data_IF_165112492027
#
_entry.id   IF_165112492027
#
_cell.length_a   1.000
_cell.length_b   1.000
_cell.length_c   1.000
_cell.angle_alpha   90.00
_cell.angle_beta   90.00
_cell.angle_gamma   90.00
#
_symmetry.space_group_name_H-M   'P 1'
#
loop_
_entity.id
_entity.type
_entity.pdbx_description
1 polymer ?
#
# COMPACT_ATOMS: atom_id res chain seq x y z
N UNK A 1 -29.56 8.52 -39.75
CA UNK A 1 -28.39 8.94 -40.73
C UNK A 1 -26.91 7.88 -40.33
N UNK A 2 -26.40 7.40 -41.36
CA UNK A 2 -25.13 6.05 -41.00
C UNK A 2 -24.45 6.49 -39.49
N UNK A 3 -23.68 5.93 -38.67
CA UNK A 3 -23.37 5.99 -37.65
C UNK A 3 -22.08 7.16 -37.66
N UNK A 4 -21.18 6.69 -39.03
CA UNK A 4 -20.00 7.36 -39.31
C UNK A 4 -20.30 8.85 -39.52
N UNK A 5 -21.45 9.21 -40.27
CA UNK A 5 -21.85 10.76 -40.15
C UNK A 5 -21.89 11.14 -38.59
N UNK A 6 -22.60 10.81 -37.97
CA UNK A 6 -22.82 11.55 -36.68
C UNK A 6 -21.41 11.62 -35.75
N UNK A 7 -20.20 10.27 -35.75
CA UNK A 7 -19.03 10.25 -35.52
C UNK A 7 -18.34 11.64 -36.00
N UNK A 8 -18.01 11.77 -37.26
CA UNK A 8 -17.55 12.94 -37.88
C UNK A 8 -17.91 14.38 -37.52
N UNK A 9 -19.23 14.96 -37.39
CA UNK A 9 -20.14 15.71 -36.78
C UNK A 9 -19.62 15.84 -35.60
N UNK A 10 -19.72 15.06 -34.53
CA UNK A 10 -19.33 15.13 -33.33
C UNK A 10 -17.69 15.32 -33.01
N UNK A 11 -17.04 15.02 -33.55
CA UNK A 11 -15.43 15.23 -33.63
C UNK A 11 -15.33 16.95 -34.51
N UNK A 12 -16.01 17.27 -34.93
CA UNK A 12 -15.79 18.60 -35.79
C UNK A 12 -16.53 19.71 -34.06
N UNK A 13 -17.35 19.17 -33.62
CA UNK A 13 -17.79 20.14 -32.64
C UNK A 13 -16.82 20.36 -31.19
N UNK A 14 -16.30 19.07 -31.15
CA UNK A 14 -14.66 19.03 -29.90
C UNK A 14 -13.81 19.76 -30.57
N UNK A 15 -13.29 20.05 -31.99
CA UNK A 15 -12.07 20.57 -32.32
C UNK A 15 -12.65 22.08 -32.14
N UNK A 16 -13.83 22.58 -32.11
CA UNK A 16 -13.88 24.17 -31.90
C UNK A 16 -14.27 25.05 -30.73
N UNK A 17 -14.64 24.03 -29.88
CA UNK A 17 -14.77 24.69 -28.31
C UNK A 17 -13.83 24.54 -27.35
N UNK A 18 -12.58 25.71 -27.71
CA UNK A 18 -11.51 24.98 -27.25
C UNK A 18 -11.43 25.62 -25.86
N UNK A 19 -11.89 26.86 -25.17
CA UNK A 19 -11.90 26.90 -24.40
C UNK A 19 -12.87 26.62 -22.88
N UNK A 20 -14.10 26.30 -23.36
CA UNK A 20 -14.90 25.57 -22.24
C UNK A 20 -14.99 24.00 -22.30
N UNK A 21 -14.46 23.46 -23.25
CA UNK A 21 -14.40 22.15 -23.19
C UNK A 21 -12.66 21.55 -21.84
N UNK A 22 -12.06 22.47 -21.98
CA UNK A 22 -10.80 22.56 -21.16
C UNK A 22 -11.25 21.93 -19.64
N UNK A 23 -12.44 23.12 -19.12
CA UNK A 23 -12.34 23.10 -17.85
C UNK A 23 -13.48 22.17 -17.49
N UNK A 24 -14.10 21.22 -18.21
CA UNK A 24 -14.97 20.16 -18.04
C UNK A 24 -14.04 19.04 -17.59
N UNK A 25 -13.19 19.09 -19.39
CA UNK A 25 -12.18 17.87 -19.31
C UNK A 25 -11.60 17.40 -17.89
N UNK A 26 -10.94 19.44 -17.42
CA UNK A 26 -10.01 18.59 -16.35
C UNK A 26 -10.69 18.00 -14.90
N UNK A 27 -12.24 17.96 -14.60
CA UNK A 27 -12.40 17.24 -13.63
C UNK A 27 -12.89 15.78 -13.81
N UNK A 28 -12.68 15.32 -14.95
CA UNK A 28 -12.58 14.01 -15.79
C UNK A 28 -11.75 13.56 -15.26
N UNK A 29 -10.33 14.41 -16.04
CA UNK A 29 -9.10 14.09 -15.91
C UNK A 29 -8.42 14.14 -14.76
N UNK A 30 -8.49 14.83 -13.77
CA UNK A 30 -8.29 14.80 -12.42
C UNK A 30 -8.92 13.00 -11.82
N UNK A 31 -10.41 12.89 -12.16
CA UNK A 31 -10.74 11.70 -11.52
C UNK A 31 -10.58 10.34 -12.40
N UNK A 32 -10.15 10.46 -13.44
CA UNK A 32 -9.78 9.08 -13.70
C UNK A 32 -8.46 9.11 -13.39
N UNK A 33 -7.20 10.08 -13.41
CA UNK A 33 -5.87 9.76 -12.97
C UNK A 33 -5.58 9.41 -11.77
N UNK A 34 -6.48 10.28 -10.68
CA UNK A 34 -6.38 9.91 -8.99
C UNK A 34 -6.71 8.17 -9.26
N UNK A 35 -7.81 7.43 -10.04
CA UNK A 35 -8.18 5.88 -9.89
C UNK A 35 -7.36 5.41 -10.50
N UNK A 36 -6.47 5.65 -11.68
CA UNK A 36 -5.43 4.88 -12.12
C UNK A 36 -4.06 4.79 -10.70
N UNK A 37 -3.82 5.95 -10.45
CA UNK A 37 -2.46 6.09 -9.48
C UNK A 37 -2.80 5.15 -8.04
N UNK A 38 -4.22 5.36 -7.61
CA UNK A 38 -5.13 4.35 -6.65
C UNK A 38 -4.58 2.89 -6.41
N UNK A 39 -5.30 2.83 -7.91
CA UNK A 39 -5.51 1.45 -7.99
C UNK A 39 -4.57 0.64 -8.39
N UNK A 40 -3.12 1.12 -9.40
CA UNK A 40 -1.93 0.62 -9.85
C UNK A 40 -1.14 1.00 -8.53
N UNK A 41 -1.12 1.87 -7.30
CA UNK A 41 -0.53 1.51 -6.00
C UNK A 41 -0.59 0.55 -5.18
N UNK A 42 -2.46 0.41 -5.65
CA UNK A 42 -3.23 -0.75 -4.87
C UNK A 42 -2.56 -2.61 -5.20
N UNK A 43 -2.79 -2.58 -6.18
CA UNK A 43 -1.88 -3.75 -7.06
C UNK A 43 -0.48 -3.97 -6.44
N UNK A 44 0.80 -3.11 -6.97
CA UNK A 44 1.97 -2.83 -6.95
C UNK A 44 1.94 -3.61 -4.69
N UNK A 45 1.22 -2.69 -4.01
CA UNK A 45 1.32 -3.25 -2.26
C UNK A 45 0.87 -4.52 -2.25
N UNK A 46 -0.30 -4.96 -2.92
CA UNK A 46 -1.02 -6.38 -2.59
C UNK A 46 0.28 -7.59 -3.16
N UNK A 47 1.05 -7.26 -4.30
CA UNK A 47 2.10 -8.09 -5.37
C UNK A 47 3.09 -8.02 -3.76
N UNK A 48 3.57 -6.93 -3.62
CA UNK A 48 4.68 -6.66 -2.39
C UNK A 48 4.45 -7.45 -1.18
N UNK A 49 3.54 -7.36 -0.84
CA UNK A 49 3.10 -8.27 0.47
C UNK A 49 2.68 -9.63 -0.25
N UNK A 50 2.50 -10.04 -1.17
CA UNK A 50 2.43 -11.57 -1.68
C UNK A 50 4.13 -12.03 -2.35
N UNK A 51 4.62 -11.04 -2.39
CA UNK A 51 6.32 -11.41 -2.75
C UNK A 51 7.08 -11.80 -0.94
N UNK A 52 6.84 -11.07 -0.58
CA UNK A 52 7.06 -11.12 0.99
C UNK A 52 6.46 -12.40 2.19
N UNK A 53 5.39 -12.81 1.54
CA UNK A 53 4.58 -13.61 2.29
C UNK A 53 4.61 -14.91 1.38
N UNK A 54 5.91 -15.14 0.72
CA UNK A 54 6.69 -16.21 0.18
C UNK A 54 7.00 -17.54 1.29
N UNK A 55 6.96 -18.85 0.77
CA UNK A 55 6.70 -20.49 1.35
C UNK A 55 7.48 -20.19 2.74
N UNK A 56 8.34 -19.07 3.62
CA UNK A 56 8.92 -19.30 4.97
C UNK A 56 7.64 -18.39 5.65
N UNK A 57 7.27 -17.65 4.79
CA UNK A 57 5.95 -16.83 6.17
C UNK A 57 5.04 -17.26 6.64
N UNK A 58 4.26 -18.27 6.22
CA UNK A 58 3.11 -19.34 6.88
C UNK A 58 4.07 -19.83 8.18
N UNK A 59 4.67 -20.31 7.80
CA UNK A 59 5.24 -20.77 9.08
C UNK A 59 5.80 -20.30 10.49
N UNK A 60 5.76 -18.79 10.68
CA UNK A 60 6.56 -17.87 11.08
C UNK A 60 5.01 -16.98 12.53
N UNK A 61 5.19 -17.42 13.49
CA UNK A 61 4.81 -17.52 14.81
C UNK A 61 5.29 -16.17 15.65
N UNK A 62 5.22 -14.90 15.96
CA UNK A 62 5.91 -13.88 16.69
C UNK A 62 4.82 -13.76 18.13
N UNK A 63 5.55 -14.24 18.87
CA UNK A 63 5.29 -13.66 20.35
C UNK A 63 5.81 -12.55 21.02
N UNK A 64 5.19 -11.74 21.42
CA UNK A 64 5.23 -10.30 21.95
C UNK A 64 4.90 -10.13 23.33
N UNK A 65 5.49 -9.92 24.68
CA UNK A 65 5.21 -9.40 25.73
C UNK A 65 4.01 -8.34 25.80
N UNK A 66 3.15 -8.44 26.28
CA UNK A 66 1.79 -7.21 26.17
C UNK A 66 -0.11 -7.72 25.35
N UNK A 67 -0.62 -7.55 26.46
CA UNK A 67 -2.05 -7.61 25.44
C UNK A 67 -2.34 -6.99 25.00
N UNK A 68 -1.85 -7.07 22.98
CA UNK A 68 -2.79 -6.06 22.00
C UNK A 68 -3.68 -7.09 21.52
N UNK A 69 -5.01 -6.36 22.23
CA UNK A 69 -6.19 -7.53 21.29
C UNK A 69 -6.16 -6.68 20.02
N UNK A 70 -5.92 -7.26 18.41
CA UNK A 70 -5.78 -6.83 17.62
C UNK A 70 -6.90 -5.41 17.35
N UNK A 71 -5.43 -4.57 16.68
CA UNK A 71 -6.39 -3.30 17.11
C UNK A 71 -5.93 -2.13 17.58
N UNK A 72 -4.35 -2.23 18.05
CA UNK A 72 -3.64 -1.04 18.32
C UNK A 72 -2.76 -0.33 17.43
N UNK A 73 -3.07 0.37 16.55
CA UNK A 73 -3.03 0.53 15.18
C UNK A 73 -2.08 1.98 15.54
N UNK A 74 -0.54 2.19 16.08
CA UNK A 74 0.15 3.01 15.92
C UNK A 74 0.30 4.53 14.75
N UNK A 75 -0.46 4.98 14.55
CA UNK A 75 -0.15 5.97 14.09
C UNK A 75 0.32 6.87 14.34
N UNK A 76 1.72 7.81 14.21
CA UNK A 76 2.25 9.22 14.11
C UNK A 76 2.72 9.30 16.09
N UNK A 77 3.12 8.12 16.80
CA UNK A 77 3.88 7.91 17.66
C UNK A 77 2.69 9.01 19.26
N UNK A 78 1.53 8.65 18.82
CA UNK A 78 0.20 9.25 20.31
C UNK A 78 -0.19 7.87 20.04
N UNK A 79 0.09 7.05 21.33
CA UNK A 79 -0.83 5.83 22.36
C UNK A 79 -2.40 6.62 22.19
N UNK A 80 -3.32 6.11 22.02
CA UNK A 80 -4.26 6.20 22.69
C UNK A 80 -5.11 5.01 23.29
N UNK A 81 -4.20 5.11 24.56
CA UNK A 81 -4.76 4.19 26.05
C UNK A 81 -6.30 3.96 25.56
N UNK A 82 -6.72 3.11 25.16
CA UNK A 82 -8.11 2.65 25.35
C UNK A 82 -8.12 1.67 27.00
N UNK A 83 -8.23 2.31 28.06
CA UNK A 83 -8.34 2.03 29.01
C UNK A 83 -8.97 0.54 29.48
N UNK A 84 -8.28 -0.47 29.87
CA UNK A 84 -8.89 -1.72 29.97
C UNK A 84 -7.86 -3.04 30.42
N UNK A 85 -6.86 -2.52 30.73
CA UNK A 85 -6.03 -3.72 31.76
C UNK A 85 -5.50 -2.70 33.14
N UNK A 86 -6.22 -3.25 34.31
CA UNK A 86 -5.16 -3.25 35.64
C UNK A 86 -4.11 -3.42 35.42
N UNK A 87 -2.92 -2.34 35.34
CA UNK A 87 -1.54 -2.52 35.71
C UNK A 87 -1.17 -2.96 36.53
N UNK A 88 -0.97 -4.17 36.94
CA UNK A 88 0.26 -4.97 37.60
C UNK A 88 1.76 -4.41 37.49
N UNK A 89 2.00 -3.85 38.78
CA UNK A 89 3.52 -3.48 38.87
C UNK A 89 4.55 -3.77 38.37
N UNK A 90 4.32 -5.02 37.22
CA UNK A 90 5.58 -6.17 36.96
C UNK A 90 5.38 -5.76 35.82
N UNK A 91 6.88 -5.77 35.12
CA UNK A 91 7.27 -5.31 33.94
C UNK A 91 6.63 -6.73 32.99
N UNK A 92 5.73 -6.93 31.96
CA UNK A 92 5.48 -8.16 31.43
C UNK A 92 6.50 -8.14 30.53
N UNK A 93 7.27 -9.03 30.73
CA UNK A 93 8.14 -9.97 29.89
C UNK A 93 8.56 -11.11 29.44
N UNK A 94 9.36 -11.53 28.56
CA UNK A 94 9.29 -13.02 28.04
C UNK A 94 10.60 -13.30 28.53
N UNK A 95 10.65 -14.12 29.07
CA UNK A 95 11.86 -15.07 29.66
C UNK A 95 12.38 -16.31 28.90
N UNK A 96 13.43 -16.76 29.26
CA UNK A 96 13.88 -18.51 29.56
C UNK A 96 12.56 -19.46 29.93
N UNK A 97 11.82 -19.50 31.20
CA UNK A 97 10.73 -20.05 31.18
C UNK A 97 10.35 -20.10 30.17
N UNK A 98 9.40 -19.08 29.15
CA UNK A 98 8.50 -19.60 28.55
C UNK A 98 9.05 -19.83 27.08
N UNK A 99 10.70 -20.05 26.82
CA UNK A 99 11.13 -20.70 26.33
C UNK A 99 11.32 -22.07 26.36
N UNK A 100 11.21 -22.40 27.63
CA UNK A 100 11.63 -23.62 28.18
C UNK A 100 10.06 -24.66 27.74
N UNK A 101 9.25 -23.61 28.43
CA UNK A 101 7.71 -24.12 27.96
C UNK A 101 7.28 -24.04 27.20
N UNK A 102 7.67 -23.67 25.91
CA UNK A 102 7.01 -24.17 24.26
C UNK A 102 8.39 -24.89 23.26
N UNK A 103 9.70 -25.19 24.34
CA UNK A 103 10.76 -26.46 23.62
C UNK A 103 9.85 -27.72 23.90
N UNK A 104 8.60 -27.77 24.59
CA UNK A 104 8.29 -28.94 25.11
C UNK A 104 6.81 -29.07 23.68
N UNK A 105 6.64 -28.34 23.04
CA UNK A 105 6.05 -28.89 22.44
C UNK A 105 6.10 -29.39 20.92
N UNK A 106 5.40 -30.39 20.18
CA UNK A 106 5.78 -31.19 19.01
C UNK A 106 5.48 -30.56 17.55
N UNK A 107 4.68 -29.17 18.00
CA UNK A 107 4.52 -28.20 16.54
C UNK A 107 5.42 -27.41 16.34
N UNK A 108 6.48 -26.91 16.98
CA UNK A 108 7.19 -26.41 17.19
C UNK A 108 8.98 -27.00 16.63
N UNK A 109 9.26 -26.32 15.23
CA UNK A 109 10.79 -26.34 14.73
C UNK A 109 11.93 -25.73 15.26
N UNK A 110 11.60 -24.50 15.75
CA UNK A 110 12.96 -23.51 15.95
C UNK A 110 12.24 -22.04 16.60
N UNK A 111 12.95 -22.23 17.89
CA UNK A 111 12.67 -20.44 18.28
C UNK A 111 13.66 -19.88 18.28
N UNK A 112 13.52 -18.76 17.79
CA UNK A 112 14.36 -17.55 18.05
C UNK A 112 14.30 -16.82 18.70
N UNK A 113 14.88 -16.41 19.69
CA UNK A 113 14.99 -15.44 20.96
C UNK A 113 15.26 -13.89 20.50
N UNK A 114 14.49 -12.62 20.70
CA UNK A 114 15.12 -11.88 19.93
C UNK A 114 14.96 -10.67 21.33
N UNK A 115 16.09 -10.31 20.85
CA UNK A 115 15.60 -8.22 21.67
C UNK A 115 16.17 -7.13 20.91
N UNK A 116 15.07 -6.08 20.81
CA UNK A 116 15.65 -4.77 19.98
C UNK A 116 15.60 -3.62 20.52
N UNK A 117 16.21 -3.09 20.41
CA UNK A 117 16.76 -1.71 21.14
C UNK A 117 17.15 -0.71 19.86
N UNK A 118 17.52 0.94 19.84
CA UNK A 118 18.22 1.43 18.95
C UNK A 118 19.73 1.72 19.48
N UNK A 119 20.59 1.57 18.72
CA UNK A 119 22.00 2.03 19.26
C UNK A 119 22.38 3.04 17.56
N UNK A 120 23.68 4.03 18.54
CA UNK A 120 24.20 4.74 17.72
C UNK A 120 25.35 4.05 17.06
N UNK A 121 25.00 4.40 15.57
CA UNK A 121 26.51 3.84 14.85
C UNK A 121 27.14 5.04 14.10
N UNK A 122 28.31 4.72 14.12
CA UNK A 122 29.61 5.85 13.35
C UNK A 122 29.77 4.98 11.86
N UNK A 123 30.34 5.57 11.28
CA UNK A 123 30.53 4.90 10.20
C UNK A 123 31.77 6.98 9.61
N UNK A 124 33.23 6.78 9.27
CA UNK A 124 33.92 7.78 8.45
C UNK A 124 33.86 9.50 9.33
N UNK A 125 33.41 8.92 10.65
CA UNK A 125 33.00 10.43 11.47
C UNK A 125 31.54 10.79 11.27
N UNK A 126 30.50 10.55 10.49
CA UNK A 126 29.17 10.22 10.51
C UNK A 126 28.25 9.69 11.52
N UNK A 127 27.38 10.00 12.43
CA UNK A 127 26.82 8.94 13.10
C UNK A 127 25.34 9.57 12.99
N UNK A 128 24.12 8.42 13.31
CA UNK A 128 23.31 8.21 13.56
C UNK A 128 22.52 7.13 14.20
N UNK A 129 21.52 7.00 14.50
CA UNK A 129 20.49 5.83 15.58
C UNK A 129 19.82 4.82 14.37
N UNK A 130 20.31 3.47 14.63
CA UNK A 130 19.49 2.74 13.51
C UNK A 130 19.01 1.56 14.82
N UNK A 131 18.28 0.71 14.15
CA UNK A 131 17.32 0.01 14.95
C UNK A 131 18.28 -1.07 14.99
N UNK A 132 18.82 -1.90 16.37
CA UNK A 132 19.10 -3.06 16.35
C UNK A 132 18.75 -4.45 16.87
N UNK A 133 18.60 -5.66 16.67
CA UNK A 133 18.42 -6.66 17.13
C UNK A 133 18.82 -7.67 17.31
N UNK A 134 19.32 -7.95 17.85
CA UNK A 134 20.18 -9.60 18.67
C UNK A 134 19.16 -10.44 18.89
N UNK A 135 19.46 -12.02 17.75
CA UNK A 135 19.54 -12.72 17.70
C UNK A 135 20.02 -13.99 17.87
N UNK A 136 19.13 -15.36 17.93
CA UNK A 136 19.91 -16.19 18.04
C UNK A 136 20.53 -16.92 17.08
N UNK A 137 22.14 -16.57 16.47
CA UNK A 137 22.66 -16.93 15.71
C UNK A 137 22.65 -18.39 15.27
N UNK A 138 22.33 -19.00 15.94
CA UNK A 138 22.37 -20.76 15.59
C UNK A 138 20.91 -21.08 15.07
N UNK A 139 19.51 -20.20 15.16
CA UNK A 139 18.89 -20.88 14.71
C UNK A 139 18.24 -19.47 13.85
N UNK A 140 18.58 -18.71 13.71
CA UNK A 140 18.44 -17.48 12.97
C UNK A 140 17.90 -17.40 11.64
N UNK A 141 18.99 -18.11 11.29
CA UNK A 141 19.15 -17.81 9.77
C UNK A 141 17.80 -18.67 9.18
N UNK A 142 17.43 -20.18 9.85
CA UNK A 142 16.61 -20.66 9.28
C UNK A 142 14.97 -20.40 9.69
N UNK A 143 14.75 -19.19 10.57
CA UNK A 143 13.69 -18.36 11.20
C UNK A 143 13.19 -17.35 9.99
N UNK A 144 14.61 -16.32 9.97
CA UNK A 144 13.83 -15.43 9.25
C UNK A 144 13.38 -15.74 7.82
N UNK A 145 12.79 -14.66 7.31
CA UNK A 145 12.12 -15.13 5.92
C UNK A 145 13.16 -13.82 4.64
N UNK A 146 14.00 -13.23 5.46
CA UNK A 146 14.82 -12.15 4.73
C UNK A 146 16.28 -13.06 3.89
N UNK A 147 16.09 -12.88 2.77
CA UNK A 147 17.06 -13.14 1.95
C UNK A 147 18.08 -12.30 2.43
N UNK A 148 19.59 -12.71 1.45
CA UNK A 148 20.73 -11.90 1.42
C UNK A 148 21.03 -11.62 0.08
N UNK A 149 21.13 -10.39 -0.20
CA UNK A 149 21.66 -9.65 -1.10
C UNK A 149 23.23 -9.76 -1.36
N UNK A 150 23.69 -9.52 -0.08
CA UNK A 150 25.56 -9.56 -0.22
C UNK A 150 26.11 -10.23 1.11
N UNK A 151 27.11 -11.35 0.78
CA UNK A 151 27.81 -11.65 1.72
C UNK A 151 26.91 -13.10 2.70
N UNK A 152 27.08 -13.33 3.70
CA UNK A 152 26.44 -14.44 4.51
C UNK A 152 25.40 -14.22 5.82
N UNK A 153 24.81 -15.35 6.18
CA UNK A 153 24.08 -15.10 7.34
C UNK A 153 24.93 -15.07 8.23
N UNK A 154 25.06 -14.57 9.46
CA UNK A 154 25.00 -15.18 10.97
C UNK A 154 25.33 -16.06 11.26
N UNK A 155 26.91 -16.94 11.86
CA UNK A 155 26.68 -18.19 12.03
C UNK A 155 27.21 -18.77 13.76
N UNK A 156 26.74 -19.94 13.57
CA UNK A 156 26.96 -20.07 15.45
C UNK A 156 28.27 -19.82 16.33
N UNK A 157 29.43 -19.45 15.57
CA UNK A 157 30.63 -18.88 15.98
C UNK A 157 31.07 -17.56 16.10
N UNK A 158 29.87 -16.32 15.23
CA UNK A 158 30.45 -15.15 15.01
C UNK A 158 30.25 -14.69 16.55
N UNK A 159 30.94 -13.76 16.68
CA UNK A 159 30.19 -12.42 17.70
C UNK A 159 30.23 -10.97 17.35
N UNK A 160 31.61 -10.74 17.38
CA UNK A 160 31.85 -9.20 16.87
C UNK A 160 31.76 -8.37 14.73
N UNK A 161 30.45 -9.59 14.26
CA UNK A 161 30.07 -9.09 13.47
C UNK A 161 28.46 -9.01 12.98
N UNK A 162 28.27 -8.49 11.83
CA UNK A 162 26.91 -7.81 11.81
C UNK A 162 26.16 -8.31 10.44
N UNK A 163 24.90 -8.50 10.39
CA UNK A 163 24.28 -8.58 9.04
C UNK A 163 23.69 -6.92 9.39
N UNK A 164 23.73 -6.77 8.21
CA UNK A 164 23.23 -5.22 8.31
C UNK A 164 21.29 -5.41 6.84
N UNK A 165 20.94 -4.42 7.34
CA UNK A 165 19.41 -4.42 5.92
C UNK A 165 20.26 -3.01 5.08
N UNK A 166 19.47 -3.22 3.82
CA UNK A 166 20.10 -2.58 2.67
C UNK A 166 19.85 -1.31 2.72
N UNK A 167 18.85 -0.61 3.31
CA UNK A 167 18.50 0.40 3.44
C UNK A 167 20.01 1.02 4.43
N UNK A 168 20.40 0.96 5.25
CA UNK A 168 21.64 1.37 6.03
C UNK A 168 22.98 0.89 5.43
N UNK A 169 22.99 -0.14 4.33
CA UNK A 169 24.05 -0.10 3.48
C UNK A 169 23.96 0.84 2.45
N UNK A 170 23.09 1.53 1.67
CA UNK A 170 23.00 2.01 0.55
C UNK A 170 22.74 3.45 0.77
N UNK A 171 21.78 3.91 1.42
CA UNK A 171 21.05 5.33 2.22
C UNK A 171 21.67 6.16 3.29
N UNK A 172 22.41 5.39 3.91
CA UNK A 172 22.21 5.82 5.30
C UNK A 172 23.44 7.25 5.59
N UNK A 173 24.52 6.34 4.83
CA UNK A 173 25.55 6.98 4.82
C UNK A 173 26.27 7.39 3.45
N UNK A 174 26.89 8.58 3.32
CA UNK A 174 27.34 9.28 2.08
C UNK A 174 28.13 8.31 1.32
N UNK A 175 29.18 7.10 1.87
CA UNK A 175 29.24 6.28 1.49
C UNK A 175 28.68 4.97 1.40
N UNK A 176 28.02 3.96 0.36
CA UNK A 176 27.31 2.97 0.55
C UNK A 176 28.88 2.21 1.25
N UNK A 177 28.01 1.00 2.33
CA UNK A 177 28.77 -0.17 3.38
C UNK A 177 28.62 -0.79 3.07
N UNK A 178 29.41 -1.63 2.51
CA UNK A 178 29.97 -3.12 1.55
C UNK A 178 30.17 -4.72 3.10
N UNK A 179 30.30 -5.75 2.12
CA UNK A 179 30.98 -6.59 3.35
C UNK A 179 32.25 -6.17 3.64
N UNK A 180 32.73 -6.54 5.17
CA UNK A 180 33.69 -6.47 5.36
C UNK A 180 34.18 -5.50 5.46
N UNK A 181 33.50 -4.67 5.48
CA UNK A 181 33.85 -2.70 5.77
C UNK A 181 33.31 -3.07 7.40
N UNK A 182 34.04 -2.14 8.62
CA UNK A 182 33.93 -2.02 9.66
C UNK A 182 33.14 -0.99 10.26
N UNK A 183 32.29 -0.63 11.03
CA UNK A 183 31.19 0.35 11.67
C UNK A 183 31.40 0.02 13.06
N UNK A 184 31.56 1.13 13.66
CA UNK A 184 31.11 1.67 15.23
C UNK A 184 30.11 1.57 15.97
N UNK A 185 29.33 0.36 16.32
CA UNK A 185 28.48 0.37 17.65
C UNK A 185 28.64 1.11 18.95
N UNK A 186 28.10 2.20 19.39
CA UNK A 186 28.79 2.49 20.69
C UNK A 186 29.98 2.52 20.71
N UNK A 187 30.63 2.54 21.43
CA UNK A 187 32.09 2.50 22.05
C UNK A 187 32.92 0.63 21.21
N UNK A 188 32.03 0.18 20.18
CA UNK A 188 32.41 -1.46 19.55
C UNK A 188 32.58 -1.23 18.24
N UNK A 189 33.30 -1.92 17.42
CA UNK A 189 33.69 -1.73 16.33
C UNK A 189 33.15 -3.29 15.75
N UNK A 190 32.41 -3.77 14.62
CA UNK A 190 31.90 -5.04 14.03
C UNK A 190 32.10 -4.80 12.44
N UNK A 191 32.60 -5.85 12.40
CA UNK A 191 32.63 -6.34 10.80
C UNK A 191 30.64 -6.58 10.49
N UNK A 192 30.80 -6.28 8.92
CA UNK A 192 29.69 -6.60 8.80
C UNK A 192 29.80 -8.05 7.47
N UNK A 193 29.07 -8.94 7.56
CA UNK A 193 29.06 -10.29 7.22
C UNK A 193 28.20 -10.48 5.80
N UNK A 194 26.84 -9.71 6.09
CA UNK A 194 26.00 -9.34 5.20
C UNK A 194 25.13 -8.36 5.38
N UNK A 195 24.57 -8.08 3.85
CA UNK A 195 23.48 -7.12 3.95
C UNK A 195 22.41 -7.96 3.17
N UNK A 196 21.27 -7.70 3.97
CA UNK A 196 19.85 -8.17 3.65
C UNK A 196 19.50 -7.53 2.51
N UNK A 197 18.61 -8.26 1.82
CA UNK A 197 17.78 -7.61 0.82
C UNK A 197 16.37 -7.31 1.24
N UNK A 198 16.69 -6.19 2.42
CA UNK A 198 15.64 -5.63 2.71
C UNK A 198 16.50 -3.91 2.62
N UNK A 199 15.02 -3.50 2.67
CA UNK A 199 15.33 -1.13 2.75
C UNK A 199 15.05 -1.20 4.44
N UNK A 200 15.60 -2.09 5.39
CA UNK A 200 15.78 -1.65 6.43
C UNK A 200 17.09 -0.81 6.89
N UNK A 201 16.52 0.19 7.80
CA UNK A 201 17.77 1.08 8.44
C UNK A 201 17.76 0.08 9.82
N UNK A 202 18.45 -1.07 9.69
CA UNK A 202 18.57 -1.92 11.28
C UNK A 202 19.93 -2.81 10.83
N UNK A 203 20.21 -3.25 12.12
CA UNK A 203 21.05 -4.12 12.45
C UNK A 203 21.15 -5.32 13.29
N UNK A 204 21.62 -6.58 12.43
CA UNK A 204 21.34 -8.07 13.20
C UNK A 204 22.45 -8.54 13.21
N UNK A 205 22.55 -8.64 14.96
CA UNK A 205 23.63 -9.14 15.54
C UNK A 205 23.52 -9.82 16.45
N UNK A 206 24.32 -11.31 16.83
CA UNK A 206 24.14 -11.74 18.17
C UNK A 206 23.85 -11.64 19.36
N UNK A 207 22.76 -11.94 20.17
CA UNK A 207 22.15 -11.36 21.09
C UNK A 207 23.21 -11.40 22.10
N UNK A 208 24.39 -12.18 22.23
CA UNK A 208 24.96 -11.80 23.43
C UNK A 208 25.70 -10.32 23.27
N UNK A 209 25.98 -9.78 21.88
CA UNK A 209 26.78 -8.61 21.88
C UNK A 209 25.32 -7.64 21.91
N UNK A 210 24.28 -7.54 21.90
CA UNK A 210 23.11 -6.77 22.02
C UNK A 210 22.59 -6.70 23.57
N UNK A 211 23.16 -7.41 24.10
CA UNK A 211 22.74 -7.14 25.71
C UNK A 211 24.36 -6.27 26.47
N UNK A 212 25.29 -6.39 25.56
CA UNK A 212 26.40 -5.51 25.61
C UNK A 212 25.95 -3.57 25.28
N UNK A 213 25.46 -3.94 24.49
CA UNK A 213 25.25 -2.32 23.87
C UNK A 213 23.82 -2.12 24.43
N UNK A 214 22.69 -2.88 24.61
CA UNK A 214 21.43 -2.10 24.95
C UNK A 214 21.63 -2.27 26.42
N UNK A 215 21.59 -1.01 27.42
CA UNK A 215 21.71 -0.72 28.47
C UNK A 215 20.62 -1.20 29.45
N UNK A 216 19.03 -1.10 28.75
CA UNK A 216 18.07 -1.25 28.55
C UNK A 216 17.46 -3.18 29.05
N UNK A 217 18.64 -3.60 28.38
CA UNK A 217 18.16 -4.94 28.53
C UNK A 217 18.74 -6.31 29.47
N UNK A 218 17.92 -6.88 29.64
CA UNK A 218 18.53 -8.07 31.13
C UNK A 218 18.70 -9.03 30.33
N UNK A 219 19.63 -9.76 30.53
CA UNK A 219 20.26 -11.06 30.34
C UNK A 219 18.98 -12.48 30.43
N UNK A 220 18.85 -12.93 29.12
CA UNK A 220 17.69 -13.89 29.34
C UNK A 220 15.94 -13.58 29.70
N UNK A 221 15.97 -12.52 29.02
CA UNK A 221 14.82 -11.65 29.10
C UNK A 221 14.20 -10.64 27.53
N UNK A 222 13.82 -11.51 26.95
CA UNK A 222 13.33 -11.31 25.75
C UNK A 222 12.46 -10.56 25.16
N UNK A 223 12.48 -9.20 24.08
CA UNK A 223 11.00 -8.32 23.77
C UNK A 223 10.24 -9.26 22.84
N UNK A 224 10.74 -10.18 21.95
CA UNK A 224 10.35 -11.15 21.12
C UNK A 224 10.73 -12.41 20.95
N UNK A 225 9.49 -13.86 20.83
CA UNK A 225 10.06 -15.34 20.81
C UNK A 225 9.74 -15.04 18.98
N UNK A 226 10.12 -15.63 17.93
CA UNK A 226 9.59 -15.98 17.24
C UNK A 226 10.00 -17.37 16.82
N UNK A 227 9.03 -18.28 16.22
CA UNK A 227 8.66 -19.34 16.38
C UNK A 227 8.51 -20.18 15.11
N UNK A 228 8.91 -21.15 14.36
CA UNK A 228 8.75 -21.86 13.55
C UNK A 228 8.05 -23.05 13.53
N UNK A 229 6.66 -23.03 13.45
CA UNK A 229 6.30 -24.40 13.13
C UNK A 229 6.84 -25.47 12.03
N UNK A 230 6.27 -26.82 12.04
CA UNK A 230 6.82 -27.96 11.43
C UNK A 230 6.14 -28.11 10.33
N UNK A 231 4.74 -27.45 10.48
CA UNK A 231 3.42 -27.98 10.00
C UNK A 231 2.48 -26.58 9.34
N UNK A 232 2.65 -26.20 8.21
CA UNK A 232 2.50 -24.96 8.17
C UNK A 232 0.55 -24.88 8.39
N UNK A 233 -0.08 -26.08 7.21
CA UNK A 233 -1.34 -26.28 7.42
C UNK A 233 -1.96 -26.66 9.46
N UNK A 234 -1.29 -26.45 9.84
CA UNK A 234 -1.71 -26.79 10.90
C UNK A 234 -1.04 -25.47 12.06
N UNK A 235 -0.99 -24.42 11.70
CA UNK A 235 -0.55 -22.91 12.13
C UNK A 235 -1.91 -22.44 13.14
N UNK A 236 -3.08 -22.52 12.98
CA UNK A 236 -4.12 -21.83 13.95
C UNK A 236 -4.51 -23.21 15.01
N UNK A 237 -3.69 -24.14 15.36
CA UNK A 237 -3.49 -25.47 16.06
C UNK A 237 -2.47 -25.07 16.71
N UNK A 238 -1.22 -24.65 16.13
CA UNK A 238 -0.28 -23.91 16.83
C UNK A 238 -0.60 -23.17 17.52
N UNK A 239 -1.19 -22.31 17.08
CA UNK A 239 -1.29 -20.70 18.05
C UNK A 239 -2.42 -21.16 19.52
N UNK A 240 -2.91 -21.94 18.86
CA UNK A 240 -4.19 -22.31 20.12
C UNK A 240 -3.34 -23.39 21.32
N UNK A 241 -2.41 -24.01 20.75
CA UNK A 241 -1.61 -24.80 21.86
C UNK A 241 -0.41 -24.08 22.44
N UNK A 242 0.03 -22.80 21.86
CA UNK A 242 0.87 -21.97 22.27
C UNK A 242 0.39 -20.46 22.92
N UNK A 243 -0.60 -20.46 22.79
CA UNK A 243 -1.35 -19.68 24.05
C UNK A 243 -1.88 -20.36 24.85
N UNK A 244 -2.26 -21.69 25.03
CA UNK A 244 -2.73 -22.23 26.28
C UNK A 244 -1.31 -22.79 26.86
N UNK A 245 -0.34 -23.34 26.34
CA UNK A 245 0.91 -23.51 26.99
C UNK A 245 1.41 -22.53 28.40
N UNK A 246 1.45 -21.01 27.26
CA UNK A 246 1.97 -20.07 27.80
C UNK A 246 1.02 -19.77 29.18
N UNK A 247 -0.40 -19.67 29.07
CA UNK A 247 -1.67 -19.12 29.89
C UNK A 247 -0.96 -20.24 30.97
N UNK A 248 -0.72 -21.40 31.20
CA UNK A 248 -0.40 -22.61 32.10
C UNK A 248 0.82 -22.21 32.77
N UNK A 249 1.60 -21.90 31.96
CA UNK A 249 2.97 -21.48 32.52
C UNK A 249 3.45 -20.01 32.92
N UNK A 250 2.62 -18.71 32.52
CA UNK A 250 2.44 -17.75 33.32
C UNK A 250 1.35 -17.36 34.31
N UNK A 251 0.24 -18.39 34.47
CA UNK A 251 -0.45 -18.95 35.44
C UNK A 251 -1.61 -17.21 35.06
N UNK A 252 -2.05 -17.54 33.72
CA UNK A 252 -2.41 -15.64 33.42
C UNK A 252 -3.93 -16.94 32.57
N UNK A 253 -5.02 -16.14 32.41
CA UNK A 253 -6.13 -16.53 31.25
C UNK A 253 -6.51 -14.99 30.72
N UNK A 254 -7.89 -15.71 29.85
CA UNK A 254 -7.54 -14.64 28.62
C UNK A 254 -8.15 -13.22 28.66
N UNK A 255 -8.43 -12.89 30.48
CA UNK A 255 -9.29 -11.46 30.57
C UNK A 255 -7.77 -10.67 30.81
N UNK A 256 -6.71 -11.42 31.63
CA UNK A 256 -5.43 -10.98 32.12
C UNK A 256 -3.94 -11.46 31.45
N UNK A 257 -4.00 -12.01 29.90
CA UNK A 257 -3.29 -12.05 29.11
C UNK A 257 -2.78 -11.02 29.45
N UNK A 258 -1.11 -11.48 29.46
CA UNK A 258 -0.11 -10.21 29.17
C UNK A 258 1.02 -10.61 27.94
N UNK A 259 0.75 -11.49 27.19
CA UNK A 259 1.31 -11.34 25.89
C UNK A 259 0.63 -11.48 24.51
N UNK A 260 0.73 -11.41 23.46
CA UNK A 260 0.10 -12.00 22.19
C UNK A 260 0.93 -12.84 21.15
N UNK A 261 0.28 -13.57 20.86
CA UNK A 261 0.42 -14.30 19.90
C UNK A 261 0.24 -14.03 18.31
N UNK A 262 0.69 -13.77 17.39
CA UNK A 262 0.83 -13.54 16.12
C UNK A 262 1.48 -14.24 15.12
N UNK A 263 0.68 -14.56 13.64
CA UNK A 263 1.50 -14.64 12.91
C UNK A 263 1.63 -14.45 11.88
N UNK A 264 2.60 -14.25 10.83
CA UNK A 264 3.14 -13.27 9.94
C UNK A 264 2.05 -12.94 8.54
N UNK A 265 1.02 -14.41 8.70
CA UNK A 265 -0.16 -14.17 7.66
C UNK A 265 -1.10 -13.32 8.29
N UNK A 266 -1.90 -13.73 9.70
CA UNK A 266 -2.35 -11.85 9.99
C UNK A 266 -2.14 -10.93 10.01
N UNK A 267 -0.91 -10.73 10.17
CA UNK A 267 0.08 -9.72 10.47
C UNK A 267 0.01 -8.59 8.81
N UNK A 268 -0.03 -9.44 7.98
CA UNK A 268 -0.65 -9.13 6.40
C UNK A 268 -1.78 -8.80 5.96
N UNK A 269 -2.67 -9.65 6.80
CA UNK A 269 -4.17 -9.95 6.54
C UNK A 269 -4.54 -8.26 6.71
N UNK A 270 -4.15 -8.28 8.19
CA UNK A 270 -4.49 -6.82 8.73
C UNK A 270 -3.96 -5.58 7.87
N UNK A 271 -2.40 -5.80 7.34
CA UNK A 271 -2.05 -4.81 6.49
C UNK A 271 -2.58 -4.41 5.34
N UNK A 272 -3.56 -5.59 4.70
CA UNK A 272 -3.90 -6.08 3.29
C UNK A 272 -5.29 -5.14 3.74
N UNK A 273 -6.27 -5.51 4.87
CA UNK A 273 -7.18 -4.51 5.29
C UNK A 273 -7.19 -3.17 4.92
N UNK A 274 -6.41 -2.56 5.64
CA UNK A 274 -5.78 -1.68 5.75
C UNK A 274 -5.70 -0.69 4.43
N UNK A 275 -4.43 -1.43 3.83
CA UNK A 275 -4.54 -0.69 2.19
C UNK A 275 -5.85 -1.14 1.64
N UNK A 276 -6.87 -2.10 1.38
CA UNK A 276 -8.01 -1.86 0.97
C UNK A 276 -8.79 -1.10 1.59
N UNK A 277 -9.07 -0.96 2.94
CA UNK A 277 -9.83 0.43 3.51
C UNK A 277 -9.15 1.67 2.96
N UNK A 278 -8.40 2.14 2.41
CA UNK A 278 -7.68 3.34 2.08
C UNK A 278 -8.01 3.39 0.63
N UNK A 279 -7.89 2.13 -0.40
CA UNK A 279 -8.32 1.94 -1.39
C UNK A 279 -9.50 2.34 -1.39
N UNK A 280 -10.24 1.94 -0.70
CA UNK A 280 -11.82 2.28 -1.04
C UNK A 280 -12.20 4.00 -0.55
N UNK A 281 -11.46 4.13 -0.02
CA UNK A 281 -11.76 5.53 0.64
C UNK A 281 -11.32 7.02 -0.37
N UNK A 282 -10.03 6.33 -0.89
CA UNK A 282 -9.50 7.01 -2.50
C UNK A 282 -10.68 7.02 -3.49
N UNK A 283 -10.99 6.16 -3.40
CA UNK A 283 -11.54 5.66 -4.74
C UNK A 283 -13.22 5.96 -4.43
N UNK A 284 -13.37 6.68 -3.77
CA UNK A 284 -14.87 7.13 -3.14
C UNK A 284 -14.81 8.46 -3.69
N UNK A 285 -13.65 9.00 -3.08
CA UNK A 285 -13.24 10.60 -3.23
C UNK A 285 -13.03 10.29 -5.18
N UNK A 286 -12.32 9.49 -5.70
CA UNK A 286 -12.27 10.06 -7.08
C UNK A 286 -13.41 9.49 -7.49
N UNK A 287 -14.17 8.68 -7.41
CA UNK A 287 -15.81 8.93 -7.54
C UNK A 287 -16.67 9.99 -7.29
N UNK A 288 -16.59 11.25 -6.79
CA UNK A 288 -17.10 11.98 -6.21
C UNK A 288 -16.48 13.53 -7.35
N UNK A 289 -15.19 13.17 -7.53
CA UNK A 289 -14.64 14.17 -8.58
C UNK A 289 -15.10 13.49 -9.91
N UNK A 290 -15.42 12.35 -10.76
CA UNK A 290 -15.81 12.03 -11.44
C UNK A 290 -17.41 12.46 -11.65
N UNK A 291 -18.41 12.76 -10.46
CA UNK A 291 -19.46 12.88 -10.45
C UNK A 291 -19.78 14.77 -10.52
N UNK A 292 -18.39 15.70 -10.32
CA UNK A 292 -18.36 16.82 -10.24
C UNK A 292 -17.73 17.33 -11.58
N UNK A 293 -17.17 16.27 -12.42
CA UNK A 293 -16.51 16.67 -13.49
C UNK A 293 -17.78 16.59 -14.80
N UNK A 294 -18.69 15.34 -14.46
CA UNK A 294 -20.24 14.86 -14.98
C UNK A 294 -21.08 16.29 -15.20
N UNK A 295 -21.36 17.16 -14.06
CA UNK A 295 -21.94 17.91 -13.68
C UNK A 295 -21.79 19.04 -14.76
N UNK A 296 -19.92 19.35 -14.93
CA UNK A 296 -19.54 20.04 -15.64
C UNK A 296 -19.88 19.90 -17.09
N UNK A 297 -19.52 18.55 -17.20
CA UNK A 297 -20.09 18.16 -19.31
C UNK A 297 -21.90 18.42 -19.14
N UNK A 298 -22.48 18.20 -18.45
CA UNK A 298 -23.49 18.07 -18.62
C UNK A 298 -24.33 19.91 -18.42
N UNK A 299 -23.38 20.83 -17.94
CA UNK A 299 -23.69 21.99 -17.93
C UNK A 299 -23.02 22.86 -19.60
N UNK A 300 -22.09 21.96 -20.04
CA UNK A 300 -21.31 22.25 -21.09
C UNK A 300 -22.43 21.74 -22.45
N UNK A 301 -22.66 20.24 -22.46
CA UNK A 301 -24.00 20.48 -23.18
C UNK A 301 -24.89 20.74 -23.50
N UNK A 302 -25.54 21.66 -22.03
CA UNK A 302 -26.89 22.30 -22.66
C UNK A 302 -26.52 23.60 -23.02
N UNK A 303 -25.29 24.07 -22.89
CA UNK A 303 -24.80 25.31 -23.80
C UNK A 303 -24.99 25.02 -25.13
N UNK A 304 -23.84 23.95 -25.11
CA UNK A 304 -23.80 23.49 -26.68
C UNK A 304 -25.02 23.39 -27.55
N UNK A 305 -25.50 22.74 -27.02
CA UNK A 305 -27.37 22.24 -27.56
C UNK A 305 -27.70 24.06 -27.48
N UNK A 306 -28.30 24.74 -26.73
CA UNK A 306 -28.77 26.55 -27.06
C UNK A 306 -27.93 27.09 -27.97
N UNK A 307 -26.52 27.01 -28.29
CA UNK A 307 -25.89 27.87 -28.87
C UNK A 307 -25.57 27.27 -30.55
N UNK A 308 -26.65 25.72 -30.64
CA UNK A 308 -26.75 25.02 -31.99
C UNK A 308 -28.46 24.93 -32.43
N UNK A 309 -29.20 25.51 -32.00
CA UNK A 309 -30.48 25.14 -31.50
C UNK A 309 -31.24 25.49 -33.17
N UNK A 310 -30.33 26.81 -33.98
CA UNK A 310 -30.68 27.08 -34.88
C UNK A 310 -30.19 25.72 -36.11
N UNK A 311 -29.60 25.14 -35.63
CA UNK A 311 -28.59 24.27 -36.70
C UNK A 311 -29.17 22.44 -36.57
N UNK A 312 -29.70 23.00 -35.60
CA UNK A 312 -30.77 21.22 -35.27
C UNK A 312 -32.25 21.40 -35.72
N UNK A 313 -32.66 22.87 -35.61
CA UNK A 313 -34.12 23.41 -36.66
C UNK A 313 -33.80 23.19 -37.80
N UNK A 314 -32.65 23.73 -38.51
CA UNK A 314 -32.31 23.25 -40.09
C UNK A 314 -32.23 21.95 -40.38
N UNK A 315 -31.73 20.96 -39.35
CA UNK A 315 -31.45 19.49 -39.37
C UNK A 315 -32.54 18.93 -39.73
N UNK A 316 -33.86 18.84 -38.43
CA UNK A 316 -35.35 18.34 -38.78
C UNK A 316 -36.33 18.93 -39.63
N UNK A 317 -35.92 19.90 -40.21
CA UNK A 317 -36.94 20.39 -41.51
C UNK A 317 -36.04 19.76 -42.54
N UNK A 318 -34.85 19.34 -42.47
CA UNK A 318 -34.66 18.53 -43.83
C UNK A 318 -34.53 17.32 -43.75
N UNK A 319 -35.37 16.73 -42.38
CA UNK A 319 -35.64 15.60 -42.21
C UNK A 319 -35.33 14.48 -41.16
N UNK A 320 -34.03 15.11 -40.47
CA UNK A 320 -33.64 14.10 -39.16
C UNK A 320 -34.79 14.02 -38.13
N UNK A 321 -34.67 12.98 -37.33
CA UNK A 321 -35.33 12.17 -36.39
C UNK A 321 -34.34 12.73 -35.07
N UNK A 322 -35.64 12.87 -34.33
CA UNK A 322 -35.00 13.09 -32.78
C UNK A 322 -33.66 11.97 -32.33
N UNK A 323 -34.14 10.75 -32.59
CA UNK A 323 -33.21 9.49 -32.23
C UNK A 323 -31.96 10.04 -33.05
N UNK A 324 -31.78 10.64 -34.54
CA UNK A 324 -30.78 11.03 -35.00
C UNK A 324 -29.56 12.28 -34.40
N UNK A 325 -30.29 13.52 -33.38
CA UNK A 325 -29.88 14.76 -32.84
C UNK A 325 -29.35 13.98 -31.68
N UNK A 326 -30.16 13.15 -31.02
CA UNK A 326 -29.77 12.64 -29.89
C UNK A 326 -28.22 11.97 -29.66
N UNK A 327 -28.01 10.83 -30.67
CA UNK A 327 -26.98 10.15 -31.24
C UNK A 327 -25.93 11.12 -31.52
N UNK A 328 -26.18 12.26 -32.26
CA UNK A 328 -24.95 12.93 -32.45
C UNK A 328 -24.50 13.62 -31.23
N UNK A 329 -25.22 14.33 -30.20
CA UNK A 329 -25.01 14.74 -29.16
C UNK A 329 -24.54 13.87 -28.14
N UNK A 330 -25.06 12.70 -27.92
CA UNK A 330 -24.04 11.58 -27.22
C UNK A 330 -22.68 10.85 -27.65
N UNK A 331 -22.75 11.00 -28.54
CA UNK A 331 -21.59 10.67 -29.44
C UNK A 331 -20.42 11.54 -29.11
N UNK A 332 -20.70 13.29 -29.07
CA UNK A 332 -20.09 14.02 -28.79
C UNK A 332 -19.95 14.07 -26.66
N UNK A 333 -20.72 13.97 -25.93
CA UNK A 333 -20.40 13.98 -24.89
C UNK A 333 -19.45 12.50 -24.37
N UNK A 334 -19.87 11.50 -24.91
CA UNK A 334 -18.53 10.48 -24.78
C UNK A 334 -17.52 10.53 -25.43
N UNK A 335 -17.24 11.17 -26.78
CA UNK A 335 -15.77 11.68 -27.34
C UNK A 335 -14.77 12.77 -25.57
N UNK A 336 -15.73 13.60 -25.09
CA UNK A 336 -15.39 14.57 -24.24
C UNK A 336 -15.05 13.80 -23.22
N UNK A 337 -15.87 12.27 -22.71
CA UNK A 337 -15.24 11.78 -21.52
C UNK A 337 -13.90 10.89 -22.06
N UNK A 338 -13.89 10.23 -23.56
CA UNK A 338 -13.14 9.84 -23.91
C UNK A 338 -11.70 10.28 -23.82
N UNK A 339 -11.78 12.05 -24.36
CA UNK A 339 -10.68 12.71 -24.08
C UNK A 339 -9.93 13.27 -22.89
N UNK A 340 -11.02 13.43 -21.98
CA UNK A 340 -10.61 13.32 -20.94
C UNK A 340 -9.77 12.59 -20.16
N UNK A 341 -10.53 11.02 -20.19
CA UNK A 341 -10.17 9.63 -20.01
C UNK A 341 -8.69 9.30 -20.30
N UNK A 342 -8.89 9.61 -21.78
CA UNK A 342 -7.23 9.29 -22.12
C UNK A 342 -6.04 10.56 -21.45
N UNK A 343 -6.50 11.83 -21.75
CA UNK A 343 -5.61 12.69 -20.90
C UNK A 343 -5.37 12.40 -19.11
N UNK A 344 -6.70 11.34 -18.73
CA UNK A 344 -6.47 11.17 -17.09
C UNK A 344 -5.86 9.89 -17.37
N UNK A 345 -5.62 9.44 -17.99
CA UNK A 345 -4.59 8.06 -18.02
C UNK A 345 -3.56 8.20 -18.46
N UNK A 346 -2.78 9.27 -19.28
CA UNK A 346 -1.70 9.33 -19.76
C UNK A 346 -1.23 10.24 -18.28
N UNK A 347 -1.49 10.98 -17.53
CA UNK A 347 -1.25 11.77 -16.41
C UNK A 347 -1.10 10.79 -15.08
N UNK A 348 -2.38 9.64 -14.95
CA UNK A 348 -2.54 8.69 -14.24
C UNK A 348 -1.05 7.68 -14.34
N UNK A 349 -0.81 7.47 -15.46
CA UNK A 349 0.60 6.22 -15.62
C UNK A 349 1.48 7.62 -15.38
N UNK A 350 1.69 8.70 -15.95
CA UNK A 350 2.99 9.74 -15.29
C UNK A 350 3.18 9.65 -13.61
N UNK A 351 1.99 10.10 -13.08
CA UNK A 351 2.31 10.19 -11.41
C UNK A 351 2.63 8.97 -11.29
N UNK A 352 2.13 7.58 -11.79
CA UNK A 352 2.04 6.38 -11.58
C UNK A 352 3.92 5.97 -11.28
N UNK A 353 4.51 6.70 -12.23
CA UNK A 353 5.62 5.85 -12.50
C UNK A 353 6.85 6.92 -12.08
N UNK A 354 6.51 8.16 -11.85
CA UNK A 354 6.98 9.28 -10.89
C UNK A 354 6.86 8.77 -9.56
N UNK A 355 5.67 8.26 -9.08
CA UNK A 355 5.59 7.78 -7.63
C UNK A 355 6.95 7.28 -7.07
N UNK A 356 7.47 5.95 -7.66
CA UNK A 356 8.59 5.09 -6.75
C UNK A 356 10.00 6.11 -6.85
N UNK A 357 10.16 7.57 -7.73
CA UNK A 357 11.20 7.97 -7.55
C UNK A 357 11.07 9.19 -6.34
N UNK A 358 9.92 9.50 -6.55
CA UNK A 358 10.10 10.68 -5.38
C UNK A 358 9.30 10.05 -3.78
N UNK A 359 8.94 8.97 -3.77
CA UNK A 359 8.98 8.17 -2.52
C UNK A 359 9.79 6.94 -2.55
N UNK A 360 10.85 7.02 -2.60
CA UNK A 360 12.00 6.11 -2.80
C UNK A 360 12.67 6.61 -1.18
N UNK A 361 12.24 7.28 -0.50
CA UNK A 361 12.63 6.90 1.35
C UNK A 361 10.98 6.35 1.88
N UNK A 362 10.29 5.65 0.97
CA UNK A 362 9.32 4.96 1.64
C UNK A 362 8.97 3.48 1.27
N UNK A 363 9.53 2.58 2.20
CA UNK A 363 9.56 0.98 1.53
C UNK A 363 8.61 0.26 1.22
N UNK A 364 7.47 1.23 0.70
CA UNK A 364 6.13 0.57 0.42
C UNK A 364 5.94 0.90 -0.94
N UNK A 365 6.71 1.83 -1.71
CA UNK A 365 6.93 2.66 -3.07
C UNK A 365 7.49 1.88 -3.83
N UNK A 366 8.47 1.01 -3.53
CA UNK A 366 9.52 0.25 -4.43
C UNK A 366 9.00 -1.02 -5.53
N UNK A 367 7.60 -1.31 -4.88
CA UNK A 367 7.54 -2.69 -5.91
C UNK A 367 6.79 -2.61 -6.79
N UNK A 368 7.17 -1.32 -7.30
CA UNK A 368 6.71 -1.42 -9.06
C UNK A 368 5.37 -0.49 -8.73
N UNK A 369 4.79 0.69 -9.57
CA UNK A 369 3.53 0.89 -10.12
C UNK A 369 3.63 0.09 -11.37
N UNK A 370 2.86 -1.28 -11.57
CA UNK A 370 2.40 -1.68 -12.44
C UNK A 370 1.01 -1.40 -12.85
N UNK A 371 0.93 -0.78 -13.71
CA UNK A 371 -0.68 0.00 -14.67
C UNK A 371 -0.91 -1.52 -15.51
N UNK A 372 -1.64 -2.16 -15.22
CA UNK A 372 -2.09 -3.55 -16.14
C UNK A 372 -3.04 -2.62 -16.98
N UNK A 373 -2.89 -3.22 -18.06
CA UNK A 373 -3.86 -2.76 -19.28
C UNK A 373 -5.41 -2.97 -19.03
N UNK A 374 -5.45 -4.18 -18.32
CA UNK A 374 -7.25 -3.79 -18.07
C UNK A 374 -7.57 -2.46 -16.85
N UNK A 375 -6.70 -2.25 -16.00
CA UNK A 375 -7.10 -0.95 -15.41
C UNK A 375 -7.60 0.37 -16.46
N UNK A 376 -6.08 0.40 -17.38
CA UNK A 376 -6.33 1.34 -18.58
C UNK A 376 -7.66 1.38 -19.71
N UNK A 377 -8.29 0.00 -19.42
CA UNK A 377 -8.98 -0.50 -20.23
C UNK A 377 -10.89 0.01 -19.77
N UNK A 378 -10.64 -0.40 -18.27
CA UNK A 378 -11.82 -0.01 -17.21
C UNK A 378 -12.11 1.73 -17.03
N UNK A 379 -11.16 1.67 -16.74
CA UNK A 379 -10.89 3.68 -16.51
C UNK A 379 -11.54 4.36 -18.10
N UNK A 380 -11.07 4.04 -18.65
CA UNK A 380 -11.51 4.57 -20.37
C UNK A 380 -13.38 4.80 -20.49
N UNK A 381 -13.51 2.93 -20.50
CA UNK A 381 -14.89 2.79 -20.45
C UNK A 381 -15.38 3.65 -19.23
N UNK A 382 -15.52 3.46 -17.62
CA UNK A 382 -15.78 4.91 -17.17
C UNK A 382 -16.24 6.21 -17.59
N UNK A 383 -14.91 6.67 -17.96
CA UNK A 383 -14.95 7.95 -18.28
C UNK A 383 -15.63 8.40 -19.37
N UNK A 384 -15.98 7.27 -20.48
CA UNK A 384 -16.54 7.24 -21.77
C UNK A 384 -18.02 7.31 -21.24
N UNK A 385 -18.60 6.29 -20.18
CA UNK A 385 -20.10 6.07 -20.01
C UNK A 385 -20.91 7.02 -18.82
N UNK A 386 -19.71 7.94 -17.88
CA UNK A 386 -19.83 8.66 -17.10
C UNK A 386 -20.46 10.30 -17.98
N UNK A 387 -19.47 10.64 -19.22
CA UNK A 387 -19.57 11.58 -20.40
C UNK A 387 -21.11 10.59 -21.18
N UNK A 388 -21.22 10.16 -21.39
CA UNK A 388 -22.86 9.65 -21.75
C UNK A 388 -24.22 9.73 -21.46
N UNK A 389 -23.95 9.51 -19.63
CA UNK A 389 -24.62 9.97 -19.17
C UNK A 389 -25.13 11.13 -18.52
N UNK A 390 -23.92 11.88 -18.33
CA UNK A 390 -23.74 13.24 -17.73
C UNK A 390 -24.65 13.93 -19.37
N UNK A 391 -23.89 13.85 -20.62
CA UNK A 391 -24.65 14.83 -21.64
C UNK A 391 -26.42 13.68 -21.91
N UNK A 392 -26.35 13.09 -21.28
CA UNK A 392 -28.25 11.95 -21.71
C UNK A 392 -29.08 13.13 -21.80
N UNK A 393 -29.39 13.75 -20.84
CA UNK A 393 -30.57 14.93 -20.30
C UNK A 393 -30.66 16.39 -21.26
N UNK A 394 -29.60 16.74 -21.10
CA UNK A 394 -29.46 18.13 -22.10
C UNK A 394 -29.25 17.46 -23.66
N UNK A 395 -28.84 16.21 -24.25
CA UNK A 395 -29.25 15.98 -25.70
C UNK A 395 -30.41 15.23 -25.70
N UNK A 396 -31.03 15.07 -24.78
CA UNK A 396 -32.72 14.77 -25.01
C UNK A 396 -33.55 15.90 -25.01
N UNK A 397 -33.10 16.42 -24.75
CA UNK A 397 -33.74 17.88 -24.79
C UNK A 397 -33.61 18.38 -25.57
N UNK A 398 -32.78 19.18 -25.99
CA UNK A 398 -32.29 19.35 -27.43
C UNK A 398 -32.28 18.45 -29.04
N UNK A 399 -33.04 17.28 -28.58
CA UNK A 399 -33.34 16.61 -29.39
C UNK A 399 -34.92 16.48 -29.52
N UNK A 400 -35.29 16.97 -28.51
CA UNK A 400 -36.80 17.05 -28.93
C UNK A 400 -37.56 18.41 -28.89
N UNK A 401 -36.66 19.42 -29.23
CA UNK A 401 -36.83 20.95 -29.99
C UNK A 401 -37.66 20.93 -31.44
N UNK A 402 -38.50 21.67 -31.59
CA UNK A 402 -39.24 21.70 -32.49
C UNK A 402 -38.94 22.42 -33.08
N UNK A 403 -38.89 22.41 -35.15
CA UNK A 403 -38.19 22.65 -35.98
C UNK A 403 -38.95 24.50 -35.99
N UNK A 404 -39.83 24.67 -36.06
CA UNK A 404 -40.35 26.57 -35.99
C UNK A 404 -40.14 27.26 -34.87
N UNK A 405 -40.12 26.79 -33.78
CA UNK A 405 -39.71 27.28 -32.76
C UNK A 405 -38.21 27.52 -32.52
N UNK A 406 -37.17 26.39 -33.15
CA UNK A 406 -35.74 26.32 -33.17
C UNK A 406 -35.37 27.57 -34.20
N UNK A 407 -36.34 27.66 -35.39
CA UNK A 407 -35.92 28.59 -36.46
C UNK A 407 -36.21 30.07 -36.22
N UNK A 408 -36.82 30.10 -34.86
CA UNK A 408 -37.12 31.25 -34.39
C UNK A 408 -36.78 32.17 -33.71
N UNK A 409 -35.64 31.29 -32.93
CA UNK A 409 -34.77 31.68 -32.44
C UNK A 409 -33.16 32.87 -32.72
N UNK A 410 -33.52 34.06 -32.29
CA UNK A 410 -32.31 35.06 -32.57
C UNK A 410 -31.40 34.31 -31.94
#
# INVERSE_FOLDING_TARGET
MKLSKCLKHALKMVVHSKLRSWLTILGIVIGVASVIAIVSLGEGLEKSITEQLGDLGGSIITITPGFSRGGDIRIGGIIQEEAGAQATDEETVLDRTDVQALRGLSDIELIDTQIRGNADVSYLGKSGSVGLIGVDQKVWSRVTTNEIRDGRMLNSADQNVIVIGGGLADSFFDQPLGINKVITIGDSAFRIVGILDDESNSIVMPIQMAYQLLDDKEKDVYDSLVVKIRDEDKLDAAIEKIEKKLMITRHVTETDRDFSVSSSQQMNEMRSGMISSMSAFLTAIAAVSLLVGSVGISNTMFTSVLEKTKEIGIMKAIGARNKDILAIFLFYAGLIGLAGGTVGVILGIIISGVMPYLMSDMPLARGGTFVSVDIIVIALSVSVLVGIIAGFVPAYQGSKLRPVDALRYE
#
